data_IF_779596643139
#
_entry.id   IF_779596643139
#
_cell.length_a   1.000
_cell.length_b   1.000
_cell.length_c   1.000
_cell.angle_alpha   90.00
_cell.angle_beta   90.00
_cell.angle_gamma   90.00
#
_symmetry.space_group_name_H-M   'P 1'
#
loop_
_entity.id
_entity.type
_entity.pdbx_description
1 polymer ?
#
# COMPACT_ATOMS: atom_id res chain seq x y z
N UNK A 1 7.64 -28.20 -0.13
CA UNK A 1 6.20 -28.60 -0.41
C UNK A 1 5.45 -27.11 -0.81
N UNK A 2 5.16 -26.56 -1.78
CA UNK A 2 4.30 -25.05 -2.00
C UNK A 2 2.90 -25.46 -1.96
N UNK A 3 2.28 -25.00 -0.95
CA UNK A 3 0.70 -25.32 -1.24
C UNK A 3 0.07 -23.46 -1.61
N UNK A 4 0.24 -23.36 -2.98
CA UNK A 4 -0.28 -22.68 -3.73
C UNK A 4 -1.50 -22.63 -3.40
N UNK A 5 -2.24 -21.09 -2.60
CA UNK A 5 -3.72 -20.82 -1.84
C UNK A 5 -4.49 -20.20 -3.12
N UNK A 6 -4.90 -20.43 -4.13
CA UNK A 6 -5.76 -18.91 -5.14
C UNK A 6 -6.22 -18.24 -3.77
N UNK A 7 -6.19 -17.28 -3.42
CA UNK A 7 -7.41 -16.51 -2.68
C UNK A 7 -8.78 -16.34 -3.58
N UNK A 8 -9.64 -16.96 -3.44
CA UNK A 8 -11.33 -17.08 -3.89
C UNK A 8 -12.04 -15.68 -3.19
N UNK A 9 -11.85 -14.74 -3.38
CA UNK A 9 -12.88 -13.33 -2.69
C UNK A 9 -13.89 -14.05 -2.55
N UNK A 10 -14.30 -15.01 -1.78
CA UNK A 10 -15.80 -14.91 -1.26
C UNK A 10 -16.33 -13.67 -0.74
N UNK A 11 -17.41 -13.52 -1.64
CA UNK A 11 -18.75 -12.72 -1.29
C UNK A 11 -18.74 -12.87 -0.08
N UNK A 12 -18.72 -12.59 1.37
CA UNK A 12 -19.46 -13.14 2.53
C UNK A 12 -20.54 -12.47 2.71
N UNK A 13 -21.85 -12.55 1.98
CA UNK A 13 -22.95 -12.19 2.41
C UNK A 13 -22.90 -12.95 3.55
N UNK A 14 -22.72 -12.54 4.67
CA UNK A 14 -23.42 -12.76 6.26
C UNK A 14 -24.92 -12.01 6.36
N UNK A 15 -25.79 -12.76 6.36
CA UNK A 15 -27.25 -12.87 6.73
C UNK A 15 -27.67 -12.78 7.95
N UNK A 16 -27.29 -11.80 9.02
CA UNK A 16 -27.51 -11.66 9.88
C UNK A 16 -29.33 -11.92 10.23
N UNK A 17 -29.74 -13.16 10.61
CA UNK A 17 -31.21 -13.28 11.38
C UNK A 17 -31.28 -12.81 13.00
N UNK A 18 -31.29 -11.35 13.08
CA UNK A 18 -32.06 -10.98 14.45
C UNK A 18 -32.89 -10.22 14.55
N UNK A 19 -33.66 -9.97 15.46
CA UNK A 19 -35.36 -9.40 15.87
C UNK A 19 -34.42 -7.81 15.57
N UNK A 20 -36.30 -7.41 15.06
CA UNK A 20 -36.49 -6.49 14.47
C UNK A 20 -36.32 -4.88 15.27
N UNK A 21 -35.35 -4.52 15.66
CA UNK A 21 -35.45 -3.02 16.10
C UNK A 21 -34.82 -1.89 15.11
N UNK A 22 -35.17 -0.99 14.73
CA UNK A 22 -34.96 -0.08 13.52
C UNK A 22 -33.79 0.98 13.68
N UNK A 23 -32.40 0.14 13.45
CA UNK A 23 -30.71 0.34 13.41
C UNK A 23 -30.44 -0.10 12.21
N UNK A 24 -30.46 0.96 10.67
CA UNK A 24 -29.42 0.79 9.79
C UNK A 24 -28.43 0.47 9.90
N UNK A 25 -27.40 0.06 10.56
CA UNK A 25 -26.12 0.20 10.91
C UNK A 25 -25.22 1.02 10.00
N UNK A 26 -25.34 2.41 10.06
CA UNK A 26 -24.74 3.33 9.39
C UNK A 26 -23.33 3.31 9.70
N UNK A 27 -22.10 2.81 8.72
CA UNK A 27 -20.96 3.21 8.58
C UNK A 27 -20.73 4.56 9.76
N UNK A 28 -19.60 4.16 11.36
CA UNK A 28 -19.10 5.30 11.51
C UNK A 28 -18.54 6.51 10.93
N UNK A 29 -19.20 7.92 11.62
CA UNK A 29 -18.62 9.11 10.63
C UNK A 29 -17.60 9.91 11.24
N UNK A 30 -16.69 9.44 12.53
CA UNK A 30 -15.98 10.41 13.17
C UNK A 30 -15.56 9.26 14.22
N UNK A 31 -14.30 9.39 14.93
CA UNK A 31 -13.54 8.61 15.98
C UNK A 31 -14.18 8.41 17.00
N UNK A 32 -15.42 9.03 17.88
CA UNK A 32 -16.08 8.84 18.72
C UNK A 32 -17.20 7.43 18.09
N UNK A 33 -17.95 7.50 16.92
CA UNK A 33 -18.37 6.87 16.76
C UNK A 33 -17.74 5.36 15.92
N UNK A 34 -16.39 5.20 15.66
CA UNK A 34 -15.84 4.28 15.25
C UNK A 34 -15.23 3.93 17.02
N UNK A 35 -14.73 4.26 17.98
CA UNK A 35 -14.99 3.65 19.32
C UNK A 35 -16.24 2.58 19.85
N UNK A 36 -17.51 3.35 19.89
CA UNK A 36 -18.04 2.57 20.10
C UNK A 36 -18.51 1.88 19.18
N UNK A 37 -18.56 1.63 17.80
CA UNK A 37 -18.09 0.37 17.03
C UNK A 37 -17.45 -0.70 17.46
N UNK A 38 -15.86 -0.32 17.45
CA UNK A 38 -15.00 -1.28 17.94
C UNK A 38 -15.27 -1.67 19.48
N UNK A 39 -16.02 -1.48 20.52
CA UNK A 39 -16.08 -1.73 21.49
C UNK A 39 -17.29 -2.87 21.35
N UNK A 40 -18.36 -2.39 20.60
CA UNK A 40 -19.03 -3.56 20.72
C UNK A 40 -18.98 -4.83 19.86
N UNK A 41 -17.94 -4.44 18.61
CA UNK A 41 -17.88 -5.50 17.37
C UNK A 41 -16.19 -6.08 17.50
N UNK A 42 -15.76 -5.77 18.65
CA UNK A 42 -14.07 -6.24 18.89
C UNK A 42 -14.13 -7.68 20.40
N UNK A 43 -13.41 -8.54 20.00
CA UNK A 43 -12.91 -9.08 21.06
C UNK A 43 -12.29 -8.31 22.40
N UNK A 44 -12.38 -8.61 23.25
CA UNK A 44 -11.51 -8.38 24.58
C UNK A 44 -9.93 -8.85 24.31
N UNK A 45 -10.03 -9.92 23.87
CA UNK A 45 -8.33 -9.62 23.56
C UNK A 45 -7.80 -8.91 22.42
N UNK A 46 -8.57 -8.48 21.58
CA UNK A 46 -8.02 -7.35 20.89
C UNK A 46 -7.89 -6.37 21.33
N UNK A 47 -8.73 -5.75 22.45
CA UNK A 47 -8.60 -4.64 23.24
C UNK A 47 -7.29 -4.64 24.27
N UNK A 48 -7.40 -5.84 24.42
CA UNK A 48 -6.52 -5.94 25.46
C UNK A 48 -5.08 -5.29 24.39
N UNK A 49 -4.67 -6.00 23.62
CA UNK A 49 -3.55 -5.79 22.78
C UNK A 49 -3.68 -4.52 22.25
N UNK A 50 -4.47 -3.61 21.81
CA UNK A 50 -4.41 -2.31 21.42
C UNK A 50 -4.28 -1.22 22.51
N UNK A 51 -4.68 -1.96 23.65
CA UNK A 51 -4.35 -1.18 24.99
C UNK A 51 -3.35 -1.20 25.15
N UNK A 52 -1.94 -2.11 25.41
CA UNK A 52 -0.99 -2.63 25.96
C UNK A 52 0.28 -2.64 24.85
N UNK A 53 -0.22 -2.64 23.83
CA UNK A 53 0.74 -2.65 22.98
C UNK A 53 1.83 -1.38 23.08
N UNK A 54 3.19 -1.96 22.54
CA UNK A 54 4.56 -0.60 23.06
C UNK A 54 4.73 -0.70 21.48
N UNK A 55 3.73 -0.79 20.38
CA UNK A 55 4.35 -0.04 19.03
C UNK A 55 4.56 1.00 18.41
N UNK A 56 5.32 1.44 17.80
CA UNK A 56 5.74 3.26 17.29
C UNK A 56 4.11 3.56 16.67
N UNK A 57 3.72 2.60 15.66
CA UNK A 57 3.00 2.21 15.13
C UNK A 57 1.87 1.10 14.49
N UNK A 58 0.90 1.23 15.07
CA UNK A 58 0.04 0.47 15.89
C UNK A 58 -0.81 -0.25 14.50
N UNK A 59 -0.82 0.06 13.74
CA UNK A 59 -1.32 -0.06 12.23
C UNK A 59 -0.28 -1.22 11.77
N UNK A 60 0.70 -1.85 11.82
CA UNK A 60 1.33 -2.87 12.29
C UNK A 60 1.47 -3.64 13.11
N UNK A 61 0.43 -3.81 13.90
CA UNK A 61 -0.37 -5.35 14.62
C UNK A 61 -0.46 -6.00 14.05
N UNK A 62 0.30 -7.58 14.23
CA UNK A 62 -0.15 -8.58 13.56
C UNK A 62 -0.97 -9.53 14.52
N UNK A 63 -1.13 -10.67 14.04
CA UNK A 63 -1.97 -11.55 15.35
C UNK A 63 -3.13 -12.49 14.67
N UNK A 64 -2.16 -13.66 13.95
CA UNK A 64 -3.07 -14.22 13.39
C UNK A 64 -4.16 -14.81 13.89
N UNK A 65 -4.11 -14.90 15.22
CA UNK A 65 -6.12 -15.11 15.80
C UNK A 65 -6.70 -14.16 15.67
N UNK A 66 -6.39 -12.34 15.33
CA UNK A 66 -7.16 -11.73 15.14
C UNK A 66 -7.66 -10.85 14.01
N UNK A 67 -6.98 -11.79 13.13
CA UNK A 67 -6.57 -11.45 11.83
C UNK A 67 -8.08 -11.04 11.36
N UNK A 68 -8.83 -11.29 11.22
CA UNK A 68 -10.50 -11.00 11.20
C UNK A 68 -11.22 -10.03 11.53
N UNK A 69 -10.71 -9.31 12.93
CA UNK A 69 -11.01 -8.16 13.55
C UNK A 69 -9.87 -7.38 13.35
N UNK A 70 -8.61 -7.53 12.99
CA UNK A 70 -8.27 -6.34 12.00
C UNK A 70 -8.41 -5.77 10.57
N UNK A 71 -9.21 -6.92 10.00
CA UNK A 71 -9.63 -7.20 8.49
C UNK A 71 -11.02 -5.83 8.72
N UNK A 72 -11.77 -6.25 9.99
CA UNK A 72 -13.28 -5.63 10.19
C UNK A 72 -12.65 -4.26 10.26
N UNK A 73 -11.34 -3.33 10.81
CA UNK A 73 -10.86 -2.44 11.41
C UNK A 73 -10.70 -1.81 9.85
N UNK A 74 -10.36 -2.52 8.99
CA UNK A 74 -9.64 -2.00 7.41
C UNK A 74 -10.96 -2.09 6.78
N UNK A 75 -11.95 -2.99 6.86
CA UNK A 75 -13.17 -2.42 6.37
C UNK A 75 -14.01 -1.18 6.62
N UNK A 76 -13.67 -0.50 7.80
CA UNK A 76 -14.34 0.64 8.21
C UNK A 76 -13.69 1.80 7.18
N UNK A 77 -12.73 1.67 6.44
CA UNK A 77 -11.87 2.77 5.40
C UNK A 77 -11.92 2.09 4.29
N UNK A 78 -12.18 1.31 3.93
CA UNK A 78 -12.50 0.19 2.69
C UNK A 78 -12.98 1.08 1.20
N UNK A 79 -13.56 2.13 1.36
CA UNK A 79 -14.47 2.85 0.49
C UNK A 79 -14.00 4.35 0.53
N UNK A 80 -14.02 4.85 -0.70
CA UNK A 80 -14.16 6.38 -0.98
C UNK A 80 -15.60 6.79 -0.92
N UNK A 81 -16.38 5.97 -0.23
CA UNK A 81 -17.66 6.27 0.62
C UNK A 81 -17.88 6.30 1.67
N UNK A 82 -16.72 5.59 2.60
CA UNK A 82 -16.85 5.66 3.99
C UNK A 82 -17.04 6.93 4.42
N UNK A 83 -18.01 7.29 5.54
CA UNK A 83 -17.89 8.39 6.02
C UNK A 83 -16.96 9.08 7.22
N UNK A 84 -16.01 7.55 7.73
CA UNK A 84 -15.03 7.65 8.31
C UNK A 84 -13.71 8.25 7.72
N UNK A 85 -13.41 7.53 6.34
CA UNK A 85 -12.54 7.98 5.27
C UNK A 85 -12.42 9.54 5.19
N UNK A 86 -14.09 9.98 4.56
CA UNK A 86 -13.81 11.03 4.55
C UNK A 86 -13.70 12.05 5.61
N UNK A 87 -13.75 11.94 6.84
CA UNK A 87 -13.84 12.58 7.78
C UNK A 87 -12.03 12.93 8.16
N UNK A 88 -11.58 11.84 8.14
CA UNK A 88 -10.13 11.72 8.49
C UNK A 88 -9.48 12.70 6.98
N UNK A 89 -9.72 12.30 6.14
CA UNK A 89 -8.93 13.19 5.04
C UNK A 89 -9.47 14.44 5.14
N UNK A 90 -10.97 14.92 5.43
CA UNK A 90 -10.92 16.41 5.84
C UNK A 90 -10.37 17.05 6.92
N UNK A 91 -9.98 16.16 7.97
CA UNK A 91 -8.89 16.46 9.30
C UNK A 91 -7.38 16.51 8.76
N UNK A 92 -7.11 15.92 7.33
CA UNK A 92 -5.42 15.84 7.09
C UNK A 92 -5.21 14.90 7.33
N UNK A 93 -5.56 13.70 7.64
CA UNK A 93 -5.22 12.05 7.93
C UNK A 93 -5.46 11.65 6.92
N UNK A 94 -4.37 11.20 5.81
CA UNK A 94 -4.25 10.84 4.54
C UNK A 94 -3.68 9.06 4.39
N UNK A 95 -2.33 8.82 5.14
CA UNK A 95 -1.69 7.92 5.35
C UNK A 95 -1.84 7.02 6.61
N UNK A 96 -1.71 8.06 7.97
CA UNK A 96 -2.01 7.21 8.98
C UNK A 96 -3.46 6.96 9.62
N UNK A 97 -4.70 6.64 8.45
CA UNK A 97 -5.64 6.64 9.19
C UNK A 97 -6.16 5.47 10.36
N UNK A 98 -5.49 4.39 9.59
CA UNK A 98 -5.54 3.10 11.04
C UNK A 98 -4.94 3.60 12.48
N UNK A 99 -4.01 4.11 12.24
CA UNK A 99 -3.06 4.36 13.18
C UNK A 99 -3.94 5.39 14.32
N UNK A 100 -4.38 6.21 13.38
CA UNK A 100 -5.51 7.37 14.01
C UNK A 100 -6.32 6.76 14.98
N UNK A 101 -7.42 5.76 14.38
CA UNK A 101 -8.29 5.29 14.75
C UNK A 101 -7.73 4.19 16.24
N UNK A 102 -6.62 3.41 16.13
CA UNK A 102 -5.95 2.61 16.79
C UNK A 102 -5.86 3.31 18.26
N UNK A 103 -4.96 4.30 18.07
CA UNK A 103 -4.52 5.03 19.09
C UNK A 103 -5.50 5.76 19.29
N UNK A 104 -6.62 6.50 18.97
CA UNK A 104 -7.92 6.81 19.56
C UNK A 104 -8.64 5.82 20.45
N UNK A 105 -8.66 5.05 20.29
CA UNK A 105 -9.28 4.02 20.94
C UNK A 105 -8.53 3.35 22.13
N UNK A 106 -6.73 3.35 21.77
CA UNK A 106 -6.06 2.85 22.95
C UNK A 106 -6.28 3.29 24.24
N UNK A 107 -6.33 5.56 23.66
CA UNK A 107 -6.43 6.42 24.65
C UNK A 107 -7.97 5.92 25.49
N UNK A 108 -8.68 5.67 24.91
CA UNK A 108 -9.85 5.74 25.31
C UNK A 108 -9.82 3.96 26.75
N UNK A 109 -9.49 3.27 26.16
CA UNK A 109 -9.21 2.13 26.51
C UNK A 109 -8.41 2.38 27.86
N UNK A 110 -7.17 3.23 28.07
CA UNK A 110 -6.06 3.80 28.86
C UNK A 110 -6.79 4.65 30.04
N UNK A 111 -7.33 5.78 29.55
CA UNK A 111 -7.83 6.74 30.15
C UNK A 111 -9.25 7.22 30.35
N UNK A 112 -9.94 6.34 29.76
CA UNK A 112 -11.29 6.69 29.62
C UNK A 112 -11.64 8.03 28.39
N UNK A 113 -11.05 8.72 28.13
CA UNK A 113 -11.43 9.96 27.12
C UNK A 113 -10.01 10.08 26.60
N UNK A 114 -9.85 11.12 25.84
CA UNK A 114 -9.46 11.68 24.21
C UNK A 114 -9.43 12.96 23.75
N UNK A 115 -8.23 13.43 24.02
CA UNK A 115 -8.45 15.19 23.72
C UNK A 115 -7.78 15.07 21.99
N UNK A 116 -9.01 14.59 21.36
CA UNK A 116 -8.91 14.26 19.59
C UNK A 116 -8.20 15.71 18.99
N UNK A 117 -8.37 16.97 19.52
CA UNK A 117 -7.57 17.83 18.76
C UNK A 117 -6.14 17.51 18.85
N UNK A 118 -5.91 17.31 20.07
CA UNK A 118 -4.42 16.85 20.30
C UNK A 118 -3.73 16.04 19.45
N UNK A 119 -4.40 14.38 19.84
CA UNK A 119 -4.16 13.95 19.14
C UNK A 119 -4.25 13.77 17.51
N UNK A 120 -4.89 14.51 16.79
CA UNK A 120 -5.03 15.10 15.19
C UNK A 120 -4.34 16.05 14.73
N UNK A 121 -3.66 16.80 16.02
CA UNK A 121 -2.52 17.72 16.01
C UNK A 121 -1.11 16.86 15.49
N UNK A 122 -1.27 15.63 16.33
CA UNK A 122 0.29 14.81 16.27
C UNK A 122 0.52 14.30 15.14
N UNK A 123 -0.84 13.85 14.73
CA UNK A 123 -0.78 12.82 12.99
C UNK A 123 -0.79 13.96 11.90
N UNK A 124 -1.26 14.92 11.93
CA UNK A 124 -1.20 16.36 11.25
C UNK A 124 0.80 16.25 11.14
N UNK A 125 1.09 16.35 11.84
CA UNK A 125 2.80 16.36 12.04
C UNK A 125 3.80 15.10 11.59
N UNK A 126 3.23 14.22 11.61
CA UNK A 126 3.54 12.61 10.84
C UNK A 126 2.98 13.04 9.75
N UNK A 127 2.33 12.97 9.06
CA UNK A 127 1.87 13.55 7.54
C UNK A 127 2.81 14.65 6.73
N UNK A 128 3.56 15.60 7.85
CA UNK A 128 3.69 16.95 7.45
C UNK A 128 5.73 16.39 7.07
N UNK A 129 6.02 15.58 8.33
CA UNK A 129 7.06 14.83 8.02
C UNK A 129 7.33 14.13 6.98
N UNK A 130 5.90 12.86 7.05
CA UNK A 130 6.30 11.95 5.62
C UNK A 130 6.09 12.78 4.55
N UNK A 131 5.54 13.74 3.93
CA UNK A 131 5.16 14.72 2.59
C UNK A 131 6.39 15.32 2.59
N UNK A 132 7.79 15.87 3.39
CA UNK A 132 8.80 16.03 3.34
C UNK A 132 9.73 15.26 2.87
N UNK A 133 9.63 14.06 3.71
CA UNK A 133 10.77 12.91 3.28
C UNK A 133 10.76 12.30 1.61
N UNK A 134 8.99 12.40 1.72
CA UNK A 134 9.01 11.95 0.13
C UNK A 134 9.58 12.80 -0.92
N UNK A 135 9.15 14.21 -0.50
CA UNK A 135 9.70 15.33 -1.55
C UNK A 135 11.40 15.51 -1.61
N UNK A 136 11.93 15.12 -0.77
CA UNK A 136 13.27 14.82 -0.63
C UNK A 136 13.63 13.67 -1.45
N UNK A 137 13.15 12.71 -1.15
CA UNK A 137 13.61 11.09 -1.94
C UNK A 137 13.07 11.56 -3.47
N UNK A 138 12.24 12.52 -3.85
CA UNK A 138 11.71 12.52 -5.50
C UNK A 138 12.79 13.01 -6.10
N UNK A 139 13.97 14.39 -5.31
CA UNK A 139 14.81 14.76 -6.06
C UNK A 139 16.42 14.02 -5.62
N UNK A 140 16.31 13.16 -4.84
CA UNK A 140 17.89 12.58 -4.44
C UNK A 140 17.97 11.51 -5.82
N UNK A 141 19.65 11.89 -6.02
CA UNK A 141 20.05 10.44 -6.79
C UNK A 141 20.35 8.88 -6.23
N UNK A 142 20.27 9.17 -5.25
CA UNK A 142 20.83 7.75 -4.34
C UNK A 142 19.45 7.84 -3.14
N UNK A 143 19.19 6.78 -2.53
CA UNK A 143 18.47 6.51 -1.26
C UNK A 143 18.97 5.55 -0.65
N UNK A 144 19.40 5.73 0.47
CA UNK A 144 20.25 4.35 1.29
C UNK A 144 21.30 3.71 0.39
N UNK A 145 21.74 4.65 0.19
CA UNK A 145 23.17 4.00 -0.82
C UNK A 145 23.11 3.18 -2.13
N UNK A 146 21.87 3.31 -2.55
CA UNK A 146 21.55 3.01 -3.83
C UNK A 146 21.19 4.22 -4.70
N UNK A 147 21.59 4.13 -5.88
CA UNK A 147 21.33 4.94 -7.20
C UNK A 147 19.86 4.76 -7.54
N UNK A 148 18.84 5.65 -7.73
CA UNK A 148 17.68 5.40 -8.23
C UNK A 148 17.69 6.34 -9.28
N UNK A 149 17.62 5.08 -10.98
CA UNK A 149 16.84 5.60 -11.95
C UNK A 149 16.67 7.01 -12.11
N UNK A 150 16.55 7.73 -13.04
CA UNK A 150 16.11 8.84 -13.45
C UNK A 150 14.77 8.68 -14.10
N UNK A 151 14.91 7.71 -15.65
CA UNK A 151 13.70 7.06 -16.23
C UNK A 151 14.45 5.99 -16.87
N UNK A 152 13.17 5.33 -17.68
CA UNK A 152 13.74 4.00 -18.55
C UNK A 152 15.17 3.96 -18.82
N UNK A 153 15.94 4.56 -19.64
CA UNK A 153 16.71 4.72 -19.97
C UNK A 153 17.99 4.27 -19.11
N UNK A 154 17.88 5.18 -17.91
CA UNK A 154 18.76 5.40 -17.06
C UNK A 154 18.57 4.22 -16.34
N UNK A 155 17.34 3.37 -16.26
CA UNK A 155 17.06 2.18 -15.70
C UNK A 155 17.71 0.78 -16.65
N UNK A 156 18.17 1.14 -17.52
CA UNK A 156 18.02 0.12 -18.41
C UNK A 156 20.03 -0.04 -18.28
N UNK A 157 20.64 1.13 -17.68
CA UNK A 157 21.77 0.89 -17.67
C UNK A 157 22.32 0.49 -16.59
N UNK A 158 21.27 0.73 -15.36
CA UNK A 158 21.81 -0.04 -14.21
C UNK A 158 21.48 -1.59 -14.39
N UNK A 159 19.93 -1.90 -14.86
CA UNK A 159 20.35 -3.50 -15.23
C UNK A 159 21.47 -3.97 -15.62
N UNK A 160 21.58 -3.15 -17.13
CA UNK A 160 22.94 -3.73 -17.57
C UNK A 160 24.60 -3.99 -16.74
N UNK A 161 24.02 -3.24 -15.42
CA UNK A 161 25.21 -3.69 -14.48
C UNK A 161 25.05 -4.54 -13.34
N UNK A 162 23.98 -5.19 -13.72
CA UNK A 162 23.32 -6.13 -12.60
C UNK A 162 23.18 -7.66 -13.38
N UNK A 163 23.29 -7.60 -14.27
CA UNK A 163 23.34 -8.44 -15.47
C UNK A 163 24.08 -8.64 -16.15
N UNK A 164 25.38 -10.03 -15.92
CA UNK A 164 25.97 -10.17 -17.38
C UNK A 164 25.75 -10.88 -18.03
N UNK A 165 26.44 -10.66 -19.36
CA UNK A 165 25.88 -11.41 -20.52
C UNK A 165 25.54 -12.48 -20.59
N UNK A 166 25.97 -13.52 -20.07
CA UNK A 166 25.07 -15.10 -19.41
C UNK A 166 23.66 -14.58 -19.45
N UNK A 167 23.64 -14.01 -18.23
CA UNK A 167 21.65 -13.81 -17.92
C UNK A 167 21.05 -12.82 -18.75
N UNK A 168 21.83 -12.22 -20.04
CA UNK A 168 21.04 -11.53 -21.10
C UNK A 168 20.87 -12.92 -22.01
N UNK A 169 21.79 -13.52 -22.08
CA UNK A 169 21.63 -14.51 -23.70
C UNK A 169 20.83 -15.89 -23.06
N UNK A 170 20.64 -15.97 -21.58
CA UNK A 170 19.07 -16.93 -20.85
C UNK A 170 17.92 -15.78 -21.43
N UNK A 171 17.80 -14.80 -21.01
CA UNK A 171 16.70 -13.93 -20.92
C UNK A 171 16.16 -13.92 -22.47
N UNK A 172 17.42 -13.71 -23.57
CA UNK A 172 16.88 -14.14 -25.27
C UNK A 172 16.11 -15.30 -25.02
N UNK A 173 16.70 -16.21 -24.76
CA UNK A 173 15.76 -17.01 -25.07
C UNK A 173 14.89 -17.66 -24.48
N UNK A 174 13.95 -16.98 -23.40
CA UNK A 174 12.84 -16.95 -22.91
C UNK A 174 11.79 -15.92 -23.82
N UNK A 175 10.58 -16.29 -23.43
CA UNK A 175 9.25 -15.59 -23.80
C UNK A 175 8.98 -14.70 -22.89
N UNK A 176 8.68 -13.57 -23.59
CA UNK A 176 8.19 -12.43 -22.88
C UNK A 176 7.84 -12.59 -21.39
N UNK A 177 6.21 -13.91 -21.70
CA UNK A 177 5.71 -14.37 -20.62
C UNK A 177 6.32 -15.08 -19.32
N UNK A 178 7.73 -15.81 -19.90
CA UNK A 178 8.42 -16.60 -18.96
C UNK A 178 9.20 -15.62 -18.09
N UNK A 179 9.72 -14.37 -19.01
CA UNK A 179 10.50 -13.50 -18.60
C UNK A 179 9.64 -12.55 -17.39
N UNK A 180 9.09 -12.09 -17.86
CA UNK A 180 7.58 -11.71 -17.07
C UNK A 180 7.15 -11.96 -15.72
N UNK A 181 6.74 -13.44 -15.65
CA UNK A 181 6.32 -14.39 -15.13
C UNK A 181 7.85 -14.60 -13.92
N UNK A 182 8.88 -14.88 -13.94
CA UNK A 182 10.22 -15.11 -12.95
C UNK A 182 10.68 -14.18 -12.70
N UNK A 183 10.61 -12.98 -13.19
CA UNK A 183 11.38 -11.78 -13.37
C UNK A 183 10.40 -10.78 -12.12
N UNK A 184 9.06 -11.20 -12.01
CA UNK A 184 7.90 -10.73 -10.75
C UNK A 184 7.87 -10.69 -9.60
N UNK A 185 8.48 -11.39 -8.79
CA UNK A 185 9.04 -11.70 -7.52
C UNK A 185 10.21 -11.56 -7.38
N UNK A 186 11.43 -11.59 -8.24
CA UNK A 186 12.73 -11.64 -7.73
C UNK A 186 13.32 -9.89 -7.68
N UNK A 187 13.54 -9.97 -9.46
CA UNK A 187 14.32 -8.59 -10.21
C UNK A 187 13.31 -7.57 -10.08
N UNK A 188 11.85 -7.34 -10.37
CA UNK A 188 11.14 -6.81 -10.36
C UNK A 188 10.57 -6.59 -8.38
N UNK A 189 10.77 -6.96 -7.42
CA UNK A 189 10.65 -6.80 -5.96
C UNK A 189 11.80 -5.92 -5.54
N UNK A 190 12.57 -6.73 -5.95
CA UNK A 190 14.06 -5.93 -5.67
C UNK A 190 13.90 -4.32 -6.56
N UNK A 191 13.04 -4.27 -7.53
CA UNK A 191 13.60 -2.94 -8.00
C UNK A 191 12.29 -1.79 -6.81
N UNK A 192 10.94 -1.93 -6.78
CA UNK A 192 10.29 -1.85 -6.08
C UNK A 192 10.59 -1.45 -4.54
N UNK A 193 11.22 -2.68 -4.15
CA UNK A 193 11.87 -1.85 -2.84
C UNK A 193 13.16 -0.98 -2.46
N UNK A 194 13.97 -1.29 -3.74
CA UNK A 194 15.38 -0.79 -3.55
C UNK A 194 15.36 0.94 -4.26
N UNK A 195 14.45 0.70 -5.61
CA UNK A 195 14.22 1.72 -6.25
C UNK A 195 13.07 2.91 -5.95
N UNK A 196 13.03 2.81 -4.34
CA UNK A 196 12.30 3.33 -3.71
C UNK A 196 10.62 3.63 -4.56
N UNK A 197 10.04 2.14 -5.19
CA UNK A 197 8.70 2.59 -6.19
C UNK A 197 7.48 3.03 -5.04
N UNK A 198 7.81 1.99 -4.05
CA UNK A 198 6.45 2.13 -2.84
C UNK A 198 6.54 3.46 -1.91
N UNK A 199 7.85 3.91 -1.70
CA UNK A 199 8.09 5.00 -0.84
C UNK A 199 8.30 5.91 -1.26
N UNK A 200 8.18 6.02 -2.94
CA UNK A 200 8.36 7.83 -3.41
C UNK A 200 10.04 7.43 -3.88
N UNK A 201 10.84 8.06 -5.01
CA UNK A 201 11.38 8.07 -5.76
C UNK A 201 11.28 9.12 -6.84
N UNK A 202 12.97 9.62 -7.59
CA UNK A 202 12.95 10.35 -8.88
C UNK A 202 12.30 8.85 -9.86
N UNK A 203 12.20 8.27 -9.73
CA UNK A 203 11.85 6.85 -10.33
C UNK A 203 10.32 6.72 -10.83
N UNK A 204 10.14 7.25 -9.50
CA UNK A 204 8.24 6.75 -9.24
C UNK A 204 7.53 7.91 -9.46
N UNK A 205 8.56 9.28 -9.06
CA UNK A 205 7.59 10.26 -9.89
C UNK A 205 8.04 10.45 -11.12
N UNK A 206 8.96 9.75 -12.16
CA UNK A 206 9.01 9.87 -13.04
C UNK A 206 7.71 9.17 -14.16
N UNK A 207 7.43 8.36 -13.71
CA UNK A 207 6.16 7.04 -13.94
C UNK A 207 5.07 7.96 -13.93
N UNK A 208 4.91 8.25 -12.05
CA UNK A 208 3.42 9.30 -12.03
C UNK A 208 2.77 9.71 -12.50
N UNK A 209 4.08 10.57 -13.23
CA UNK A 209 3.73 11.64 -14.15
C UNK A 209 3.24 11.47 -15.45
N UNK A 210 3.48 10.04 -15.56
CA UNK A 210 3.38 9.27 -16.65
C UNK A 210 1.79 8.26 -17.12
N UNK A 211 1.03 8.72 -15.39
CA UNK A 211 -0.16 7.99 -15.03
C UNK A 211 -0.05 7.01 -14.69
N UNK A 212 1.37 6.12 -14.04
CA UNK A 212 1.50 5.26 -13.74
C UNK A 212 1.77 5.17 -11.78
N UNK A 213 0.95 4.63 -11.13
CA UNK A 213 0.91 5.04 -9.45
C UNK A 213 1.24 3.44 -9.23
N UNK A 214 0.31 2.22 -9.51
CA UNK A 214 1.15 1.47 -8.96
C UNK A 214 2.31 0.83 -9.00
N UNK A 215 3.36 0.56 -7.62
CA UNK A 215 4.60 -0.46 -8.31
C UNK A 215 5.17 -1.62 -8.90
N UNK A 216 4.27 -2.30 -8.79
CA UNK A 216 3.69 -3.51 -9.33
C UNK A 216 4.08 -3.44 -10.86
N UNK A 217 3.23 -2.21 -11.59
CA UNK A 217 3.09 -2.04 -12.82
C UNK A 217 4.22 -1.06 -13.65
N UNK A 218 4.81 -0.20 -12.17
CA UNK A 218 6.06 0.56 -12.24
C UNK A 218 7.50 -0.50 -12.63
N UNK A 219 7.87 -1.44 -12.06
CA UNK A 219 8.54 -2.50 -11.97
C UNK A 219 8.37 -3.02 -13.61
N UNK A 220 6.84 -3.46 -14.06
CA UNK A 220 6.69 -4.48 -14.85
C UNK A 220 6.98 -3.90 -16.23
N UNK A 221 6.54 -2.72 -16.49
CA UNK A 221 6.69 -1.65 -17.44
C UNK A 221 8.75 -1.80 -17.86
N UNK A 222 9.27 -1.38 -16.89
CA UNK A 222 10.68 -1.07 -17.01
C UNK A 222 11.26 -2.56 -17.35
N UNK A 223 10.53 -3.90 -16.70
CA UNK A 223 11.14 -5.06 -16.93
C UNK A 223 10.94 -5.42 -18.79
N UNK A 224 9.35 -5.24 -18.90
CA UNK A 224 9.27 -5.40 -20.72
C UNK A 224 9.97 -4.51 -21.78
N UNK A 225 10.10 -3.38 -20.98
CA UNK A 225 10.55 -2.93 -21.94
C UNK A 225 12.12 -2.90 -22.32
N UNK A 226 12.74 -3.50 -20.87
CA UNK A 226 14.17 -3.95 -20.91
C UNK A 226 14.16 -5.17 -21.89
N UNK A 227 12.97 -6.42 -21.67
CA UNK A 227 13.20 -7.28 -22.60
C UNK A 227 13.09 -7.49 -24.22
N UNK A 228 11.90 -6.32 -24.39
CA UNK A 228 12.14 -6.08 -25.48
C UNK A 228 13.32 -5.48 -26.26
N UNK A 229 13.69 -3.71 -25.75
CA UNK A 229 14.79 -4.07 -26.07
C UNK A 229 16.20 -4.80 -26.00
N UNK A 230 16.37 -5.58 -24.99
CA UNK A 230 17.68 -6.86 -25.78
C UNK A 230 17.08 -7.69 -26.66
N UNK A 231 16.03 -8.06 -27.48
CA UNK A 231 15.73 -8.64 -28.09
C UNK A 231 15.96 -7.70 -29.71
N UNK A 232 16.06 -6.06 -29.45
CA UNK A 232 15.88 -5.40 -30.59
C UNK A 232 14.72 -5.70 -31.26
N UNK A 233 13.48 -5.09 -29.86
CA UNK A 233 12.22 -4.62 -30.35
C UNK A 233 12.13 -3.14 -30.05
N UNK A 234 11.26 -2.50 -30.68
CA UNK A 234 10.39 -1.12 -30.01
C UNK A 234 10.15 -1.87 -28.33
N UNK A 235 10.36 -1.49 -27.22
CA UNK A 235 9.55 -1.11 -26.29
C UNK A 235 8.33 -1.11 -25.76
N UNK A 236 7.42 0.02 -27.17
CA UNK A 236 6.13 0.08 -27.34
C UNK A 236 5.35 0.29 -25.69
N UNK A 237 6.33 1.60 -25.15
CA UNK A 237 6.19 1.94 -23.94
C UNK A 237 5.04 2.83 -23.99
N UNK A 238 4.25 3.25 -24.71
CA UNK A 238 3.42 4.30 -24.90
C UNK A 238 2.14 3.08 -24.90
N UNK A 239 1.63 2.49 -25.71
CA UNK A 239 0.63 1.42 -25.02
C UNK A 239 0.68 0.47 -24.07
N UNK A 240 1.85 0.23 -23.59
CA UNK A 240 1.83 -0.38 -21.87
C UNK A 240 1.12 0.95 -21.06
N UNK A 241 1.72 1.82 -21.37
CA UNK A 241 1.51 3.04 -20.53
C UNK A 241 -0.17 3.36 -20.56
N UNK A 242 -0.93 3.21 -21.87
CA UNK A 242 -2.44 3.18 -22.02
C UNK A 242 -2.89 1.58 -21.34
N UNK A 243 -2.28 0.69 -21.58
CA UNK A 243 -2.69 -0.48 -20.27
C UNK A 243 -3.30 -0.32 -19.69
N UNK A 244 -2.22 0.29 -18.55
CA UNK A 244 -2.11 0.02 -16.93
C UNK A 244 -3.54 1.66 -16.60
N UNK A 245 -3.42 2.36 -17.77
CA UNK A 245 -4.22 4.06 -17.11
C UNK A 245 -5.35 3.22 -17.21
N UNK A 246 -6.01 2.24 -18.56
CA UNK A 246 -7.51 1.93 -18.52
C UNK A 246 -7.90 0.72 -17.41
N UNK A 247 -6.46 0.23 -17.03
CA UNK A 247 -7.20 -0.83 -15.98
C UNK A 247 -7.45 -0.58 -14.49
N UNK A 248 -6.74 0.65 -14.12
CA UNK A 248 -7.22 1.34 -13.13
C UNK A 248 -8.08 2.30 -12.83
N UNK A 249 -8.95 2.74 -14.38
CA UNK A 249 -9.57 3.50 -14.28
C UNK A 249 -10.69 2.46 -13.80
N UNK A 250 -11.81 3.47 -13.05
CA UNK A 250 -12.88 2.74 -12.38
C UNK A 250 -13.90 2.32 -13.26
#
# INVERSE_FOLDING_TARGET
MTTLRFILLALISVVWSLPSASAQNSLPRNLKETASFLNLNVSDSLKNVIKYSDEVELSELTDNELESEFELIDSLLSTGKSPLFTYLNNKGIHNFKKDVILEYYKQLLSAGYVKEDSLLKAFKLKENKLKKEIRQRMNADTIAGIYIPKNLDDCFVQIDSFWDDSTKNKIREMTESEFMAGSHFGFGMWMRNNWGLWGGSRLSAYLTKRGIRHPDDMSGIILTSYYRKLKGKDPDVKSQLEYYKKYWTP
#
